data_IF_188596814165
#
_entry.id   IF_188596814165
#
_cell.length_a   1.000
_cell.length_b   1.000
_cell.length_c   1.000
_cell.angle_alpha   90.00
_cell.angle_beta   90.00
_cell.angle_gamma   90.00
#
_symmetry.space_group_name_H-M   'P 1'
#
loop_
_entity.id
_entity.type
_entity.pdbx_description
1 polymer ?
#
# COMPACT_ATOMS: atom_id res chain seq x y z
N UNK A 1 6.59 -12.99 -64.39
CA UNK A 1 6.34 -13.43 -62.63
C UNK A 1 5.54 -12.32 -62.56
N UNK A 2 3.82 -13.60 -61.94
CA UNK A 2 2.54 -12.61 -61.61
C UNK A 2 3.00 -11.80 -60.22
N UNK A 3 3.48 -10.71 -59.61
CA UNK A 3 3.18 -10.09 -58.21
C UNK A 3 1.86 -10.17 -58.33
N UNK A 4 1.28 -11.02 -57.32
CA UNK A 4 0.03 -11.02 -56.72
C UNK A 4 -0.47 -10.11 -55.18
N UNK A 5 -0.80 -8.53 -55.59
CA UNK A 5 -0.73 -7.48 -54.60
C UNK A 5 -2.22 -7.93 -53.42
N UNK A 6 -1.24 -7.70 -52.17
CA UNK A 6 -2.27 -8.90 -51.15
C UNK A 6 -3.26 -7.58 -50.87
N UNK A 7 -4.72 -6.98 -51.31
CA UNK A 7 -4.63 -6.68 -50.50
C UNK A 7 -4.86 -5.87 -48.77
N UNK A 8 -4.21 -5.70 -48.69
CA UNK A 8 -3.94 -4.94 -46.91
C UNK A 8 -5.53 -5.06 -45.97
N UNK A 9 -6.61 -5.32 -45.88
CA UNK A 9 -7.70 -4.67 -45.36
C UNK A 9 -7.17 -3.83 -44.35
N UNK A 10 -7.92 -2.60 -44.18
CA UNK A 10 -7.87 -1.53 -43.00
C UNK A 10 -8.85 -1.14 -42.32
N UNK A 11 -8.69 -1.29 -40.90
CA UNK A 11 -9.69 -1.15 -40.27
C UNK A 11 -10.84 0.65 -40.76
N UNK A 12 -11.92 -0.13 -40.34
CA UNK A 12 -13.32 1.19 -41.21
C UNK A 12 -13.11 1.51 -39.89
N UNK A 13 -13.56 2.97 -39.63
CA UNK A 13 -13.90 4.12 -38.65
C UNK A 13 -15.24 3.57 -37.88
N UNK A 14 -15.65 2.58 -38.13
CA UNK A 14 -17.19 2.05 -37.25
C UNK A 14 -16.30 1.16 -36.45
N UNK A 15 -15.67 0.66 -37.13
CA UNK A 15 -14.98 -0.73 -36.68
C UNK A 15 -14.50 -0.41 -34.91
N UNK A 16 -13.62 0.97 -35.03
CA UNK A 16 -12.82 1.75 -33.82
C UNK A 16 -13.99 2.59 -33.43
N UNK A 17 -14.66 2.91 -33.31
CA UNK A 17 -15.80 3.27 -32.52
C UNK A 17 -16.54 2.59 -31.48
N UNK A 18 -17.46 1.78 -32.40
CA UNK A 18 -18.10 0.58 -31.39
C UNK A 18 -16.96 0.21 -30.03
N UNK A 19 -15.75 -0.34 -30.56
CA UNK A 19 -14.84 -0.72 -29.36
C UNK A 19 -14.29 -0.12 -28.33
N UNK A 20 -14.45 1.34 -28.58
CA UNK A 20 -13.65 2.28 -27.71
C UNK A 20 -15.72 2.39 -27.39
N UNK A 21 -16.57 2.15 -27.23
CA UNK A 21 -17.75 2.44 -26.60
C UNK A 21 -17.77 1.30 -25.95
N UNK A 22 -17.55 -0.01 -25.98
CA UNK A 22 -17.56 -1.16 -25.18
C UNK A 22 -16.22 -1.11 -24.00
N UNK A 23 -15.11 -0.71 -24.71
CA UNK A 23 -14.22 -0.11 -23.71
C UNK A 23 -14.63 1.36 -22.57
N UNK A 24 -15.33 2.28 -22.56
CA UNK A 24 -15.79 3.13 -22.49
C UNK A 24 -16.85 3.15 -21.26
N UNK A 25 -18.10 1.73 -21.42
CA UNK A 25 -18.78 1.64 -20.90
C UNK A 25 -18.88 0.43 -19.77
N UNK A 26 -17.30 -0.58 -19.94
CA UNK A 26 -16.93 -1.76 -19.08
C UNK A 26 -15.86 -1.01 -18.14
N UNK A 27 -15.14 0.62 -18.95
CA UNK A 27 -14.50 1.24 -17.29
C UNK A 27 -14.82 2.08 -16.59
N UNK A 28 -16.52 2.24 -17.37
CA UNK A 28 -17.03 3.03 -15.88
C UNK A 28 -17.37 2.37 -14.72
N UNK A 29 -17.17 0.83 -14.90
CA UNK A 29 -18.33 0.56 -13.64
C UNK A 29 -16.95 0.09 -13.20
N UNK A 30 -15.69 -0.12 -13.81
CA UNK A 30 -14.32 -1.25 -13.35
C UNK A 30 -13.55 -0.19 -12.70
N UNK A 31 -13.40 1.21 -13.09
CA UNK A 31 -12.50 2.08 -12.51
C UNK A 31 -12.79 2.48 -10.57
N UNK A 32 -14.34 2.98 -10.88
CA UNK A 32 -14.94 3.55 -9.03
C UNK A 32 -14.46 2.06 -7.87
N UNK A 33 -14.87 0.88 -8.81
CA UNK A 33 -14.29 -0.06 -7.99
C UNK A 33 -13.12 -0.85 -7.72
N UNK A 34 -12.08 -0.21 -8.40
CA UNK A 34 -10.64 -0.71 -8.55
C UNK A 34 -10.28 0.54 -7.61
N UNK A 35 -10.59 1.54 -7.25
CA UNK A 35 -9.98 2.85 -6.54
C UNK A 35 -10.56 2.54 -5.11
N UNK A 36 -11.73 2.08 -5.10
CA UNK A 36 -12.07 1.73 -3.65
C UNK A 36 -11.69 0.57 -3.30
N UNK A 37 -11.59 -0.13 -4.04
CA UNK A 37 -10.69 -1.64 -3.86
C UNK A 37 -9.34 -1.48 -3.51
N UNK A 38 -8.36 -0.62 -4.54
CA UNK A 38 -7.03 0.17 -3.49
C UNK A 38 -7.12 0.47 -2.80
N UNK A 39 -8.22 1.61 -2.22
CA UNK A 39 -8.07 2.05 -1.10
C UNK A 39 -8.14 1.40 0.08
N UNK A 40 -8.85 0.46 0.10
CA UNK A 40 -9.81 -0.49 1.21
C UNK A 40 -7.73 -1.36 1.72
N UNK A 41 -7.46 -1.86 0.39
CA UNK A 41 -6.09 -2.63 0.36
C UNK A 41 -4.55 -1.63 1.17
N UNK A 42 -4.58 -0.16 0.59
CA UNK A 42 -3.86 0.43 1.56
C UNK A 42 -3.79 0.81 2.67
N UNK A 43 -5.78 0.51 3.21
CA UNK A 43 -6.30 1.03 4.71
C UNK A 43 -5.78 -0.72 5.44
N UNK A 44 -5.78 -1.45 4.67
CA UNK A 44 -6.17 -2.84 5.85
C UNK A 44 -4.55 -2.93 6.04
N UNK A 45 -3.11 -2.99 5.03
CA UNK A 45 -2.10 -2.82 4.55
C UNK A 45 -1.32 -2.43 5.52
N UNK A 46 -1.64 -1.05 5.74
CA UNK A 46 -1.28 -0.33 7.02
C UNK A 46 -1.74 -0.64 8.32
N UNK A 47 -3.21 -0.89 8.20
CA UNK A 47 -3.02 -1.17 9.74
C UNK A 47 -2.19 -2.29 10.58
N UNK A 48 -1.93 -3.66 9.31
CA UNK A 48 -1.32 -4.86 9.38
C UNK A 48 -0.16 -4.50 10.35
N UNK A 49 0.79 -3.09 9.38
CA UNK A 49 2.11 -2.83 9.34
C UNK A 49 2.14 -2.19 10.90
N UNK A 50 0.99 -1.74 11.47
CA UNK A 50 1.09 -0.59 12.17
C UNK A 50 0.88 -2.03 13.59
N UNK A 51 0.13 -3.24 13.75
CA UNK A 51 0.40 -4.37 14.61
C UNK A 51 1.50 -4.90 14.52
N UNK A 52 2.36 -5.06 13.00
CA UNK A 52 3.85 -5.47 13.40
C UNK A 52 4.68 -4.43 14.12
N UNK A 53 4.68 -3.09 14.08
CA UNK A 53 5.06 -2.24 14.88
C UNK A 53 4.88 -2.55 16.28
N UNK A 54 3.47 -2.17 16.65
CA UNK A 54 3.27 -2.86 18.08
C UNK A 54 4.01 -3.90 18.40
N UNK A 55 4.14 -4.99 17.99
CA UNK A 55 4.79 -6.03 18.14
C UNK A 55 5.88 -5.96 18.32
N UNK A 56 6.58 -5.11 17.67
CA UNK A 56 8.05 -4.57 17.29
C UNK A 56 8.67 -4.39 18.53
N UNK A 57 7.66 -3.00 18.95
CA UNK A 57 7.84 -2.23 20.43
C UNK A 57 7.57 -2.81 21.27
N UNK A 58 6.85 -4.04 21.54
CA UNK A 58 6.75 -4.29 23.08
C UNK A 58 7.92 -5.76 22.95
N UNK A 59 8.61 -6.25 22.02
CA UNK A 59 9.55 -7.25 21.74
C UNK A 59 11.06 -6.27 22.13
N UNK A 60 10.80 -4.77 21.72
CA UNK A 60 12.10 -3.79 22.09
C UNK A 60 12.26 -4.29 23.31
N UNK A 61 11.01 -3.32 23.72
CA UNK A 61 10.90 -2.96 24.98
C UNK A 61 11.70 -4.25 26.60
N UNK A 62 10.47 -5.88 25.74
CA UNK A 62 11.41 -6.63 26.44
C UNK A 62 12.76 -7.24 26.55
N UNK A 63 13.56 -6.82 25.35
CA UNK A 63 14.84 -7.02 25.26
C UNK A 63 15.61 -6.06 26.46
N UNK A 64 14.83 -4.20 25.62
CA UNK A 64 16.06 -3.30 26.51
C UNK A 64 15.69 -3.10 28.48
N UNK A 65 14.04 -4.19 28.76
CA UNK A 65 14.14 -4.25 30.32
C UNK A 65 13.23 -2.86 30.46
N UNK A 66 12.53 -2.26 29.44
CA UNK A 66 11.94 -1.17 29.43
C UNK A 66 10.57 -1.10 29.68
N UNK A 67 9.76 -0.21 29.94
CA UNK A 67 8.28 -0.36 30.33
C UNK A 67 7.20 0.29 30.47
N UNK A 68 6.22 0.13 30.89
CA UNK A 68 5.36 0.95 30.44
C UNK A 68 5.80 2.90 30.30
N UNK A 69 5.75 3.62 29.65
CA UNK A 69 5.81 5.16 29.67
C UNK A 69 7.18 5.39 29.08
N UNK A 70 8.37 4.27 28.78
CA UNK A 70 9.43 4.51 28.37
C UNK A 70 9.34 5.11 27.05
N UNK A 71 9.76 6.36 26.49
CA UNK A 71 10.29 6.20 25.11
C UNK A 71 10.32 5.48 23.95
N UNK A 72 9.68 5.40 23.26
CA UNK A 72 10.58 4.57 21.97
C UNK A 72 10.37 5.49 20.94
N UNK A 73 11.28 5.64 19.74
CA UNK A 73 11.72 6.07 18.83
C UNK A 73 11.73 4.88 17.51
N UNK A 74 11.16 5.30 16.27
CA UNK A 74 11.89 4.68 15.09
C UNK A 74 13.11 3.98 14.80
N UNK A 75 13.49 4.72 15.04
CA UNK A 75 15.37 4.02 15.07
C UNK A 75 15.79 2.74 16.11
N UNK A 76 14.79 2.94 17.46
CA UNK A 76 15.04 1.78 18.10
C UNK A 76 14.80 0.47 17.77
N UNK A 77 13.29 0.64 17.00
CA UNK A 77 12.51 -0.19 16.63
C UNK A 77 13.43 -0.53 15.17
N UNK A 78 14.12 0.25 14.29
CA UNK A 78 15.01 -0.14 13.14
C UNK A 78 16.01 -0.75 13.24
N UNK A 79 16.74 -0.40 14.50
CA UNK A 79 18.24 -1.20 15.38
C UNK A 79 17.96 -2.60 15.47
N UNK A 80 16.76 -2.71 16.54
CA UNK A 80 16.17 -3.89 17.23
C UNK A 80 16.20 -5.53 16.49
N UNK A 81 15.66 -4.99 15.28
CA UNK A 81 15.50 -6.16 14.29
C UNK A 81 14.36 -7.27 14.26
N UNK A 82 13.32 -6.42 14.96
CA UNK A 82 12.00 -7.32 15.29
C UNK A 82 10.91 -6.99 14.14
N UNK A 83 10.99 -5.91 12.99
CA UNK A 83 10.17 -5.94 12.02
C UNK A 83 10.71 -6.08 10.81
N UNK A 84 10.44 -6.66 9.92
CA UNK A 84 10.98 -6.82 8.67
C UNK A 84 11.09 -5.29 7.81
N UNK A 85 12.04 -5.17 7.35
CA UNK A 85 12.66 -3.46 6.74
C UNK A 85 12.25 -4.20 5.10
N UNK A 86 12.09 -2.71 4.53
CA UNK A 86 11.06 -2.78 3.09
C UNK A 86 12.87 -2.90 2.17
N UNK A 87 13.19 -3.51 0.68
CA UNK A 87 14.06 -3.55 0.32
C UNK A 87 15.21 -2.10 0.51
N UNK A 88 14.68 -1.17 0.91
CA UNK A 88 15.77 -0.29 1.14
C UNK A 88 16.25 -0.25 2.30
N UNK A 89 16.30 -1.13 3.42
CA UNK A 89 16.42 -1.25 4.38
C UNK A 89 15.88 -0.49 5.91
N UNK A 90 14.77 0.31 5.53
CA UNK A 90 13.95 0.90 6.12
C UNK A 90 12.49 0.49 7.19
N UNK A 91 12.20 0.89 7.70
CA UNK A 91 10.75 0.68 7.87
C UNK A 91 9.51 0.67 6.97
N UNK A 92 8.76 -0.40 7.11
CA UNK A 92 7.68 -0.39 5.80
C UNK A 92 6.91 1.18 5.71
N UNK A 93 7.10 1.65 4.55
CA UNK A 93 6.04 2.84 4.57
C UNK A 93 4.40 2.39 4.82
N UNK A 94 3.72 3.42 4.80
CA UNK A 94 2.26 3.62 4.77
C UNK A 94 2.41 3.16 3.08
N UNK A 95 1.66 2.53 2.47
CA UNK A 95 1.01 1.98 0.96
C UNK A 95 -0.12 3.11 0.70
N UNK A 96 -0.50 4.07 1.51
CA UNK A 96 -1.31 5.15 1.23
C UNK A 96 -0.48 6.49 1.51
N UNK A 97 0.66 6.82 1.59
CA UNK A 97 1.92 7.63 1.44
C UNK A 97 1.70 8.67 3.61
N UNK A 98 0.92 7.55 3.79
CA UNK A 98 1.43 8.01 5.57
C UNK A 98 2.57 7.63 5.87
N UNK A 99 3.06 8.78 7.17
CA UNK A 99 4.51 8.31 8.24
C UNK A 99 3.62 7.63 9.20
N UNK A 100 4.51 7.16 10.14
CA UNK A 100 4.05 5.98 11.40
C UNK A 100 4.55 7.29 12.34
N UNK A 101 4.29 6.86 13.56
CA UNK A 101 4.83 7.41 14.99
C UNK A 101 4.06 6.55 15.90
N UNK A 102 5.63 6.86 17.01
CA UNK A 102 5.73 6.48 17.99
C UNK A 102 6.05 6.91 19.31
N UNK A 103 5.50 7.11 20.12
CA UNK A 103 5.97 7.85 21.85
C UNK A 103 6.36 7.07 22.73
N UNK A 104 5.67 5.97 23.42
CA UNK A 104 5.72 5.33 24.44
C UNK A 104 5.74 3.96 24.08
N UNK A 105 6.04 3.17 24.87
CA UNK A 105 6.07 2.19 24.77
C UNK A 105 4.11 0.72 25.01
N UNK A 106 3.71 1.87 25.28
CA UNK A 106 2.44 1.84 25.77
C UNK A 106 1.35 2.54 25.17
N UNK A 107 2.15 3.18 24.20
CA UNK A 107 1.56 3.97 23.32
C UNK A 107 1.18 3.53 21.84
N UNK A 108 -0.10 3.09 21.76
CA UNK A 108 0.14 2.23 20.36
C UNK A 108 0.46 2.83 19.01
N UNK A 109 0.71 2.31 18.06
CA UNK A 109 2.23 3.44 17.08
C UNK A 109 0.75 3.99 15.83
N UNK A 110 0.82 5.09 15.19
CA UNK A 110 0.15 5.76 14.76
C UNK A 110 0.32 6.04 13.43
N UNK A 111 -0.66 6.00 12.76
CA UNK A 111 -0.31 6.63 10.98
C UNK A 111 -1.21 8.13 10.67
N UNK A 112 0.26 9.09 10.28
CA UNK A 112 -0.52 10.13 9.94
C UNK A 112 -1.52 10.42 8.56
N UNK A 113 -2.13 9.20 7.86
CA UNK A 113 -3.53 9.20 7.02
C UNK A 113 -4.53 8.79 7.60
N UNK A 114 -5.30 9.96 7.97
CA UNK A 114 -7.12 9.56 8.19
C UNK A 114 -7.39 8.14 8.14
N UNK A 115 -8.17 7.62 8.97
CA UNK A 115 -8.73 6.51 9.33
C UNK A 115 -7.63 5.35 8.99
N UNK A 116 -6.56 5.17 9.04
CA UNK A 116 -5.42 3.85 9.06
C UNK A 116 -5.16 4.15 10.58
N UNK A 117 -6.04 3.52 11.55
CA UNK A 117 -5.66 3.60 12.60
C UNK A 117 -5.93 2.12 13.17
N UNK A 118 -5.51 1.80 14.42
CA UNK A 118 -5.76 0.15 15.28
C UNK A 118 -6.67 0.72 15.57
N UNK A 119 -7.84 -0.40 15.76
CA UNK A 119 -9.31 -0.61 16.23
C UNK A 119 -9.18 -0.27 17.97
#
# INVERSE_FOLDING_TARGET
MKMRTSRKGGFTLVEIMIVVAIIAMLASIAIPNFVKARTTAQKTACISNLQQLEGAIQQWALQNKKGNGDAVTLEDIKAGGFIKLDASGDIPHCPGGGQYSVSTVDANPTCSVAGHALP
#
